data_IF_323758698799
#
_entry.id   IF_323758698799
#
_cell.length_a   1.000
_cell.length_b   1.000
_cell.length_c   1.000
_cell.angle_alpha   90.00
_cell.angle_beta   90.00
_cell.angle_gamma   90.00
#
_symmetry.space_group_name_H-M   'P 1'
#
loop_
_entity.id
_entity.type
_entity.pdbx_description
1 polymer ?
#
# COMPACT_ATOMS: atom_id res chain seq x y z
N UNK A 1 39.39 42.54 -47.24
CA UNK A 1 38.54 41.65 -46.54
C UNK A 1 38.35 40.18 -46.84
N UNK A 2 39.29 39.07 -45.75
CA UNK A 2 39.47 38.03 -46.00
C UNK A 2 38.35 37.09 -45.38
N UNK A 3 37.56 36.80 -46.09
CA UNK A 3 36.05 35.87 -45.78
C UNK A 3 36.44 34.35 -45.20
N UNK A 4 36.96 34.17 -44.03
CA UNK A 4 36.84 32.53 -43.24
C UNK A 4 35.87 31.90 -43.58
N UNK A 5 36.26 31.20 -44.57
CA UNK A 5 35.13 30.63 -44.89
C UNK A 5 34.87 28.93 -43.76
N UNK A 6 33.53 29.55 -43.02
CA UNK A 6 33.01 28.87 -42.35
C UNK A 6 32.62 27.50 -42.85
N UNK A 7 33.61 26.25 -42.26
CA UNK A 7 33.27 24.99 -42.53
C UNK A 7 32.08 24.44 -41.95
N UNK A 8 31.34 24.23 -42.29
CA UNK A 8 29.63 23.27 -41.93
C UNK A 8 30.32 22.22 -41.15
N UNK A 9 30.08 22.43 -39.60
CA UNK A 9 30.39 21.09 -38.85
C UNK A 9 28.98 20.15 -39.08
N UNK A 10 28.93 19.08 -39.95
CA UNK A 10 28.13 18.13 -40.31
C UNK A 10 28.02 16.94 -38.69
N UNK A 11 27.06 17.38 -38.03
CA UNK A 11 26.74 16.44 -36.75
C UNK A 11 26.09 15.16 -37.50
N UNK A 12 26.54 14.12 -37.52
CA UNK A 12 25.79 12.98 -37.81
C UNK A 12 24.69 12.17 -36.46
N UNK A 13 23.94 13.15 -37.02
CA UNK A 13 23.06 12.32 -36.01
C UNK A 13 22.57 11.02 -36.03
N UNK A 14 23.07 10.16 -37.10
CA UNK A 14 22.82 8.73 -37.33
C UNK A 14 23.34 7.69 -36.15
N UNK A 15 24.59 8.09 -35.90
CA UNK A 15 25.33 7.68 -34.64
C UNK A 15 24.84 7.79 -33.20
N UNK A 16 24.79 9.55 -32.97
CA UNK A 16 23.83 9.44 -32.16
C UNK A 16 22.88 9.44 -31.50
N UNK A 17 22.05 9.39 -32.68
CA UNK A 17 20.61 8.77 -32.03
C UNK A 17 20.82 6.91 -32.65
N UNK A 18 21.64 6.30 -33.11
CA UNK A 18 21.71 5.04 -32.60
C UNK A 18 22.18 4.38 -31.57
N UNK A 19 23.03 5.23 -30.73
CA UNK A 19 23.12 5.53 -29.08
C UNK A 19 21.95 5.62 -28.33
N UNK A 20 21.08 6.22 -29.00
CA UNK A 20 20.31 6.84 -27.75
C UNK A 20 18.85 5.88 -28.09
N UNK A 21 18.80 4.67 -29.01
CA UNK A 21 17.54 3.70 -29.30
C UNK A 21 17.99 2.89 -28.47
N UNK A 22 17.47 2.55 -27.14
CA UNK A 22 17.86 1.44 -26.29
C UNK A 22 16.65 1.08 -26.80
N UNK A 23 17.15 -0.66 -27.47
CA UNK A 23 15.93 -1.74 -27.65
C UNK A 23 14.87 -1.85 -26.24
N UNK A 24 13.76 -1.54 -25.67
CA UNK A 24 13.04 -1.58 -24.79
C UNK A 24 12.07 -3.01 -25.50
N UNK A 25 12.75 -3.90 -24.49
CA UNK A 25 12.56 -4.97 -24.55
C UNK A 25 10.52 -5.56 -23.80
N UNK A 26 10.01 -6.70 -25.08
CA UNK A 26 8.57 -6.97 -24.08
C UNK A 26 8.96 -7.36 -22.72
N UNK A 27 10.05 -7.96 -22.52
CA UNK A 27 10.19 -8.43 -21.15
C UNK A 27 10.90 -7.26 -20.14
N UNK A 28 11.50 -6.23 -20.58
CA UNK A 28 11.23 -5.70 -20.16
C UNK A 28 10.05 -4.83 -18.88
N UNK A 29 9.15 -4.11 -20.11
CA UNK A 29 8.00 -4.07 -19.64
C UNK A 29 6.73 -4.97 -18.67
N UNK A 30 7.40 -6.13 -19.06
CA UNK A 30 6.99 -7.15 -18.21
C UNK A 30 7.46 -6.92 -16.50
N UNK A 31 8.51 -7.02 -16.93
CA UNK A 31 9.21 -7.15 -15.45
C UNK A 31 8.96 -5.90 -14.84
N UNK A 32 8.82 -4.57 -15.32
CA UNK A 32 8.28 -3.44 -15.10
C UNK A 32 7.38 -3.12 -14.28
N UNK A 33 6.08 -4.09 -14.91
CA UNK A 33 4.98 -4.08 -14.51
C UNK A 33 4.36 -4.51 -13.29
N UNK A 34 5.18 -5.99 -13.59
CA UNK A 34 5.60 -6.98 -12.00
C UNK A 34 6.25 -6.47 -10.92
N UNK A 35 6.65 -5.64 -11.29
CA UNK A 35 7.85 -4.94 -9.96
C UNK A 35 6.56 -4.24 -9.31
N UNK A 36 6.01 -3.32 -9.91
CA UNK A 36 5.15 -2.17 -9.98
C UNK A 36 3.69 -2.78 -9.01
N UNK A 37 3.38 -3.88 -9.51
CA UNK A 37 2.62 -4.77 -9.08
C UNK A 37 2.47 -5.30 -7.47
N UNK A 38 4.14 -6.09 -7.40
CA UNK A 38 4.52 -6.52 -6.59
C UNK A 38 4.73 -5.10 -5.24
N UNK A 39 5.02 -3.90 -5.42
CA UNK A 39 5.70 -3.00 -4.90
C UNK A 39 3.84 -2.70 -4.15
N UNK A 40 2.95 -2.79 -4.73
CA UNK A 40 1.86 -2.14 -4.51
C UNK A 40 0.72 -3.20 -3.09
N UNK A 41 1.47 -4.04 -3.81
CA UNK A 41 0.83 -5.87 -2.88
C UNK A 41 1.65 -5.74 -1.54
N UNK A 42 2.81 -5.43 -1.76
CA UNK A 42 3.58 -5.30 0.12
C UNK A 42 3.44 -4.03 0.55
N UNK A 43 2.95 -2.41 -0.13
CA UNK A 43 2.80 -1.52 0.27
C UNK A 43 1.10 -1.90 0.97
N UNK A 44 0.18 -2.27 0.22
CA UNK A 44 -1.11 -2.41 1.28
C UNK A 44 -0.92 -3.83 2.49
N UNK A 45 -0.10 -4.70 2.24
CA UNK A 45 -0.19 -5.65 3.29
C UNK A 45 0.48 -4.61 4.57
N UNK A 46 1.42 -3.80 4.33
CA UNK A 46 2.31 -3.09 5.07
C UNK A 46 1.06 -1.99 6.11
N UNK A 47 0.30 -1.36 4.84
CA UNK A 47 -0.40 -0.86 5.49
C UNK A 47 -2.18 -1.27 6.33
N UNK A 48 -2.10 -2.51 5.86
CA UNK A 48 -3.58 -3.34 6.43
C UNK A 48 -2.42 -3.82 8.02
N UNK A 49 -1.25 -3.77 7.78
CA UNK A 49 -1.05 -4.46 9.25
C UNK A 49 -0.16 -3.00 10.42
N UNK A 50 -0.65 -2.38 9.93
CA UNK A 50 -0.21 -0.93 10.43
C UNK A 50 -1.71 -0.80 11.35
N UNK A 51 -2.55 -0.61 10.21
CA UNK A 51 -3.88 -0.15 10.66
C UNK A 51 -4.43 -1.13 11.40
N UNK A 52 -4.06 -2.23 11.85
CA UNK A 52 -4.77 -3.75 12.48
C UNK A 52 -3.60 -2.95 13.71
N UNK A 53 -2.46 -3.14 13.54
CA UNK A 53 -1.93 -2.84 14.75
C UNK A 53 -2.54 -1.75 15.83
N UNK A 54 -2.35 -0.67 14.46
CA UNK A 54 -2.90 1.01 15.51
C UNK A 54 -4.54 0.70 16.07
N UNK A 55 -5.36 0.11 15.38
CA UNK A 55 -6.78 0.23 16.01
C UNK A 55 -6.73 -1.13 17.09
N UNK A 56 -6.01 -2.11 16.88
CA UNK A 56 -5.64 -2.76 18.63
C UNK A 56 -4.32 -1.95 19.65
N UNK A 57 -4.07 -1.70 19.13
CA UNK A 57 -3.31 -0.41 20.59
C UNK A 57 -4.13 0.28 21.05
N UNK A 58 -4.96 1.18 20.21
CA UNK A 58 -5.97 2.06 20.25
C UNK A 58 -7.28 1.63 21.34
N UNK A 59 -7.46 0.55 21.35
CA UNK A 59 -8.28 -0.55 21.83
C UNK A 59 -7.83 -0.75 23.08
N UNK A 60 -6.69 -0.31 23.38
CA UNK A 60 -5.68 -0.72 24.67
C UNK A 60 -5.52 0.55 25.37
N UNK A 61 -6.23 1.09 24.53
CA UNK A 61 -5.65 2.79 25.21
C UNK A 61 -6.79 3.12 26.05
N UNK A 62 -8.13 2.90 25.09
CA UNK A 62 -9.46 3.04 25.43
C UNK A 62 -10.58 2.07 26.10
N UNK A 63 -10.22 1.52 27.24
CA UNK A 63 -10.41 0.05 27.74
C UNK A 63 -12.41 0.36 28.20
N UNK A 64 -12.64 1.24 28.12
CA UNK A 64 -13.98 1.72 28.64
C UNK A 64 -14.93 1.78 27.82
N UNK A 65 -15.13 2.02 26.55
CA UNK A 65 -15.72 2.15 25.61
C UNK A 65 -16.95 0.71 25.44
N UNK A 66 -18.09 0.78 25.75
CA UNK A 66 -19.00 0.11 25.76
C UNK A 66 -19.29 -0.80 24.38
N UNK A 67 -18.10 -0.88 23.40
CA UNK A 67 -18.27 -1.90 22.20
C UNK A 67 -17.66 -3.03 22.78
N UNK A 68 -16.72 -2.88 23.59
CA UNK A 68 -15.73 -4.01 23.86
C UNK A 68 -16.24 -5.11 25.33
N UNK A 69 -17.60 -5.32 25.13
CA UNK A 69 -18.20 -6.42 25.56
C UNK A 69 -19.28 -6.74 27.03
N UNK A 70 -19.03 -5.11 27.48
CA UNK A 70 -19.82 -4.98 28.56
C UNK A 70 -21.87 -5.57 27.91
N UNK A 71 -21.51 -5.31 27.20
CA UNK A 71 -23.55 -6.01 26.49
C UNK A 71 -23.86 -7.47 26.32
N UNK A 72 -22.11 -7.65 26.29
CA UNK A 72 -21.98 -9.45 25.94
C UNK A 72 -22.13 -10.15 27.27
N UNK A 73 -21.23 -9.08 28.26
CA UNK A 73 -21.00 -9.24 30.12
C UNK A 73 -22.61 -9.94 30.28
N UNK A 74 -23.20 -8.68 30.17
CA UNK A 74 -24.78 -8.24 30.40
C UNK A 74 -25.48 -9.31 29.97
N UNK A 75 -25.82 -9.51 28.99
CA UNK A 75 -26.45 -10.72 28.26
C UNK A 75 -25.96 -12.08 29.20
N UNK A 76 -24.94 -12.36 28.91
CA UNK A 76 -24.47 -13.93 29.93
C UNK A 76 -24.86 -13.74 31.39
N UNK A 77 -24.55 -12.38 32.08
CA UNK A 77 -25.03 -12.13 33.29
C UNK A 77 -26.59 -12.20 33.49
N UNK A 78 -27.47 -12.22 32.92
CA UNK A 78 -28.88 -12.27 32.92
C UNK A 78 -29.63 -13.55 32.15
N UNK A 79 -28.90 -14.13 31.31
CA UNK A 79 -29.25 -15.42 31.43
C UNK A 79 -28.59 -16.13 32.56
N UNK A 80 -27.37 -16.01 33.20
CA UNK A 80 -27.32 -17.07 34.58
C UNK A 80 -27.47 -16.35 35.59
N UNK A 81 -28.99 -15.92 35.60
CA UNK A 81 -29.68 -15.30 36.84
C UNK A 81 -30.51 -16.67 36.87
N UNK A 82 -30.52 -17.83 37.78
CA UNK A 82 -31.48 -18.69 37.80
C UNK A 82 -32.95 -17.49 37.93
N UNK A 83 -33.97 -17.66 37.18
CA UNK A 83 -35.57 -17.11 37.79
C UNK A 83 -35.58 -18.23 38.90
N UNK A 84 -35.59 -17.78 39.97
CA UNK A 84 -36.10 -18.37 40.89
C UNK A 84 -37.56 -17.83 40.77
N UNK A 85 -38.49 -19.08 40.27
CA UNK A 85 -40.03 -19.57 40.03
C UNK A 85 -39.99 -19.34 41.73
N UNK A 86 -40.44 -18.61 42.57
CA UNK A 86 -41.22 -18.22 43.65
C UNK A 86 -42.81 -18.07 43.54
N UNK A 87 -43.31 -18.82 42.89
CA UNK A 87 -44.93 -19.18 43.45
C UNK A 87 -45.09 -19.66 45.57
N UNK A 88 -45.54 -18.36 45.44
CA UNK A 88 -45.82 -18.45 47.39
C UNK A 88 -47.03 -17.36 47.64
#
# INVERSE_FOLDING_TARGET
MQQESATPLIIDLGEAAAAATEEISVADVLVGAFSFTGVIIVVAVTLAFAFAGGLIWLRKLNPTNSLNGEETARTRLALNQPSTDQSG
#
